data_IF_959998626258
#
_entry.id   IF_959998626258
#
_cell.length_a   1.000
_cell.length_b   1.000
_cell.length_c   1.000
_cell.angle_alpha   90.00
_cell.angle_beta   90.00
_cell.angle_gamma   90.00
#
_symmetry.space_group_name_H-M   'P 1'
#
loop_
_entity.id
_entity.type
_entity.pdbx_description
1 polymer ?
#
# COMPACT_ATOMS: atom_id res chain seq x y z
N UNK A 1 29.36 -3.28 17.89
CA UNK A 1 27.51 -3.38 17.39
C UNK A 1 27.65 -3.48 15.95
N UNK A 2 27.28 -4.61 15.51
CA UNK A 2 27.24 -4.40 14.23
C UNK A 2 25.80 -3.56 13.79
N UNK A 3 25.88 -3.08 12.57
CA UNK A 3 25.28 -2.41 11.76
C UNK A 3 24.15 -2.98 11.20
N UNK A 4 23.07 -4.01 11.57
CA UNK A 4 22.11 -4.54 11.17
C UNK A 4 21.64 -3.67 10.04
N UNK A 5 21.86 -3.93 8.70
CA UNK A 5 21.39 -3.57 7.48
C UNK A 5 20.01 -3.67 7.30
N UNK A 6 19.28 -2.71 6.75
CA UNK A 6 17.69 -2.84 6.87
C UNK A 6 17.43 -3.78 5.28
N UNK A 7 16.90 -4.64 5.59
CA UNK A 7 16.76 -5.09 4.62
C UNK A 7 15.16 -5.17 4.63
N UNK A 8 14.68 -4.45 2.69
CA UNK A 8 13.35 -4.98 2.76
C UNK A 8 13.35 -6.18 2.22
N UNK A 9 12.03 -6.99 2.60
CA UNK A 9 11.80 -8.20 2.48
C UNK A 9 10.34 -8.43 1.31
N UNK A 10 9.47 -7.51 1.69
CA UNK A 10 8.59 -7.50 0.73
C UNK A 10 8.12 -5.72 0.34
N UNK A 11 7.30 -5.01 -0.40
CA UNK A 11 6.50 -4.17 -0.83
C UNK A 11 5.25 -4.57 -1.42
N UNK A 12 4.28 -4.19 -0.59
CA UNK A 12 2.80 -4.19 -0.73
C UNK A 12 1.97 -2.78 -1.17
N UNK A 13 0.83 -3.09 -1.99
CA UNK A 13 -0.47 -2.11 -2.13
C UNK A 13 -1.10 -1.90 -1.81
N UNK A 14 -2.05 -1.91 -0.84
CA UNK A 14 -3.08 -2.25 -0.60
C UNK A 14 -4.28 -1.42 -0.80
N UNK A 15 -5.39 -1.82 -1.28
CA UNK A 15 -6.62 -0.76 -1.34
C UNK A 15 -7.98 -1.20 -0.21
N UNK A 16 -9.36 -0.53 -0.33
CA UNK A 16 -10.19 -0.51 0.09
C UNK A 16 -11.05 -0.96 -1.03
N UNK A 17 -11.61 -2.11 -1.25
CA UNK A 17 -12.79 -2.65 -2.09
C UNK A 17 -14.32 -2.32 -1.43
N UNK A 18 -15.23 -1.34 -2.52
CA UNK A 18 -16.28 -1.17 -2.22
C UNK A 18 -17.00 -2.79 -1.66
N UNK A 19 -16.48 -3.61 -2.05
CA UNK A 19 -17.79 -4.70 -1.93
C UNK A 19 -17.04 -5.50 -0.76
N UNK A 20 -15.52 -6.21 -1.15
CA UNK A 20 -14.49 -6.95 -0.63
C UNK A 20 -13.71 -6.53 0.74
N UNK A 21 -13.95 -5.28 1.12
CA UNK A 21 -13.41 -4.57 1.71
C UNK A 21 -11.88 -4.53 1.52
N UNK A 22 -11.14 -4.61 2.74
CA UNK A 22 -9.67 -4.24 2.83
C UNK A 22 -8.82 -5.99 1.83
N UNK A 23 -8.04 -5.09 0.77
CA UNK A 23 -7.46 -6.05 -0.15
C UNK A 23 -5.86 -6.05 -0.42
N UNK A 24 -5.00 -6.77 0.12
CA UNK A 24 -3.98 -6.82 -0.84
C UNK A 24 -3.76 -6.59 -2.13
N UNK A 25 -3.71 -6.03 -3.38
CA UNK A 25 -3.90 -5.85 -4.89
C UNK A 25 -2.85 -5.96 -5.52
N UNK A 26 -1.38 -5.87 -4.98
CA UNK A 26 0.03 -5.83 -5.45
C UNK A 26 1.08 -6.23 -4.39
N UNK A 27 1.53 -7.33 -4.37
CA UNK A 27 2.97 -7.56 -3.53
C UNK A 27 4.17 -7.80 -4.38
N UNK A 28 5.73 -7.76 -3.80
CA UNK A 28 6.56 -8.21 -4.66
C UNK A 28 7.55 -8.17 -3.14
N UNK A 29 8.09 -9.84 -2.87
CA UNK A 29 7.42 -10.67 -4.16
C UNK A 29 5.77 -10.88 -3.88
N UNK A 30 5.39 -12.19 -5.01
CA UNK A 30 3.71 -12.31 -5.34
C UNK A 30 3.75 -13.44 -3.95
N UNK A 31 2.89 -13.12 -3.24
CA UNK A 31 2.51 -14.16 -1.88
C UNK A 31 3.23 -13.98 -0.65
N UNK A 32 3.79 -13.15 -0.82
CA UNK A 32 5.28 -12.96 0.52
C UNK A 32 3.94 -12.71 1.81
N UNK A 33 3.01 -11.87 2.07
CA UNK A 33 2.26 -11.64 2.76
C UNK A 33 0.69 -12.67 2.75
N UNK A 34 1.08 -14.16 3.56
CA UNK A 34 0.29 -14.78 3.44
C UNK A 34 -1.41 -14.54 4.25
N UNK A 35 -2.58 -14.69 3.63
CA UNK A 35 -3.57 -14.63 3.33
C UNK A 35 -3.93 -14.46 5.34
N UNK A 36 -3.80 -15.65 6.24
CA UNK A 36 -3.43 -15.44 7.81
C UNK A 36 -2.43 -13.89 8.23
N UNK A 37 -1.41 -13.90 7.90
CA UNK A 37 -0.88 -12.62 8.56
C UNK A 37 -1.63 -11.22 8.01
N UNK A 38 -2.06 -10.92 6.86
CA UNK A 38 -3.19 -9.79 6.02
C UNK A 38 -4.32 -10.23 6.95
N UNK A 39 -4.86 -10.75 7.25
CA UNK A 39 -6.43 -10.80 8.03
C UNK A 39 -6.01 -10.27 9.79
N UNK A 40 -4.88 -10.86 10.14
CA UNK A 40 -4.33 -10.20 11.52
C UNK A 40 -3.90 -8.63 11.69
N UNK A 41 -3.46 -7.84 10.29
CA UNK A 41 -3.03 -6.89 10.37
C UNK A 41 -4.05 -5.75 9.69
N UNK A 42 -4.88 -6.32 8.88
CA UNK A 42 -5.65 -5.59 7.48
C UNK A 42 -6.54 -4.29 7.70
N UNK A 43 -7.02 -4.29 9.00
CA UNK A 43 -7.29 -3.37 10.11
C UNK A 43 -6.09 -1.91 9.94
N UNK A 44 -4.84 -2.78 10.25
CA UNK A 44 -3.90 -1.71 10.21
C UNK A 44 -3.60 -0.93 9.26
N UNK A 45 -3.99 -1.68 8.04
CA UNK A 45 -3.05 -1.56 6.78
C UNK A 45 -3.72 -0.71 6.30
N UNK A 46 -5.58 -0.34 6.51
CA UNK A 46 -6.43 0.41 5.84
C UNK A 46 -7.30 0.97 6.81
N UNK A 47 -6.61 1.74 7.85
CA UNK A 47 -7.30 2.11 8.75
C UNK A 47 -8.16 3.36 8.92
N UNK A 48 -9.29 3.38 9.67
CA UNK A 48 -10.14 4.23 9.78
C UNK A 48 -9.82 5.22 10.03
N UNK A 49 -10.57 6.86 9.66
CA UNK A 49 -10.15 8.21 9.30
C UNK A 49 -9.16 8.62 10.30
N UNK A 50 -8.90 8.16 11.78
CA UNK A 50 -8.24 8.78 12.79
C UNK A 50 -6.60 8.24 12.41
N UNK A 51 -6.45 7.78 11.82
CA UNK A 51 -5.34 6.89 11.18
C UNK A 51 -4.74 7.20 10.33
N UNK A 52 -5.27 7.72 9.14
CA UNK A 52 -4.73 8.22 8.10
C UNK A 52 -3.93 9.45 7.81
N UNK A 53 -3.09 9.28 7.30
CA UNK A 53 -1.63 10.16 6.80
C UNK A 53 -0.69 9.99 8.19
N UNK A 54 -1.04 9.08 9.09
CA UNK A 54 -0.27 8.84 9.94
C UNK A 54 0.49 7.56 9.57
N UNK A 55 1.76 7.42 9.78
CA UNK A 55 2.81 6.28 10.15
C UNK A 55 2.50 5.39 10.88
N UNK A 56 1.92 4.09 10.16
CA UNK A 56 1.73 2.86 11.07
C UNK A 56 3.22 2.20 11.20
N UNK A 57 3.13 1.41 12.30
CA UNK A 57 4.28 -0.06 11.92
C UNK A 57 3.73 -0.83 12.54
N UNK A 58 3.56 -1.92 12.43
CA UNK A 58 2.30 -3.18 12.85
C UNK A 58 4.02 -4.39 13.16
N UNK A 59 4.15 -5.12 14.10
CA UNK A 59 4.74 -6.16 14.25
C UNK A 59 3.84 -7.30 14.28
N UNK A 60 3.82 -8.36 13.87
CA UNK A 60 3.05 -9.87 13.57
C UNK A 60 3.75 -10.98 12.73
N UNK A 61 3.62 -12.27 13.28
CA UNK A 61 4.15 -13.40 12.37
C UNK A 61 5.38 -13.38 12.68
N UNK A 62 6.37 -12.72 13.17
CA UNK A 62 8.22 -12.67 12.73
C UNK A 62 8.44 -11.20 12.03
N UNK A 63 7.06 -10.91 11.32
CA UNK A 63 7.25 -9.34 10.35
C UNK A 63 6.82 -8.58 10.89
N UNK A 64 7.62 -7.11 10.26
CA UNK A 64 7.23 -5.87 10.41
C UNK A 64 6.95 -4.82 9.49
N UNK A 65 5.71 -4.53 9.48
CA UNK A 65 5.08 -3.94 8.45
C UNK A 65 4.72 -2.67 8.48
N UNK A 66 5.31 -1.85 7.47
CA UNK A 66 5.31 0.01 8.02
C UNK A 66 4.66 0.04 6.74
N UNK A 67 3.63 0.97 6.86
CA UNK A 67 2.94 1.97 5.96
C UNK A 67 2.49 3.13 6.43
N UNK A 68 1.97 3.72 5.24
CA UNK A 68 1.29 5.41 5.47
C UNK A 68 -0.11 5.26 4.83
N UNK A 69 -0.93 5.03 5.39
CA UNK A 69 -2.56 4.84 4.75
C UNK A 69 -2.29 5.89 4.54
N UNK A 70 -3.18 6.21 3.58
CA UNK A 70 -3.64 7.38 2.03
C UNK A 70 -5.37 7.52 1.80
N UNK A 71 -6.40 8.68 2.89
CA UNK A 71 -7.32 8.71 1.96
C UNK A 71 -7.75 9.67 1.23
N UNK A 72 -8.19 9.68 -0.20
CA UNK A 72 -8.28 10.58 -1.15
C UNK A 72 -10.23 10.94 -1.12
N UNK A 73 -10.57 11.89 -0.52
CA UNK A 73 -12.02 12.11 -0.85
C UNK A 73 -12.48 13.14 -1.70
N UNK A 74 -12.90 12.09 -2.58
CA UNK A 74 -13.81 12.57 -4.21
C UNK A 74 -15.11 12.13 -4.52
N UNK A 75 -16.02 12.83 -4.91
CA UNK A 75 -17.62 12.18 -5.57
C UNK A 75 -17.07 11.39 -6.37
N UNK A 76 -16.04 11.02 -7.14
CA UNK A 76 -15.70 10.39 -8.48
C UNK A 76 -15.20 9.25 -7.93
N UNK A 77 -15.44 8.34 -6.39
CA UNK A 77 -15.53 7.15 -5.90
C UNK A 77 -16.33 6.97 -5.61
N UNK A 78 -16.81 5.41 -5.31
CA UNK A 78 -17.89 5.16 -5.10
C UNK A 78 -18.27 5.03 -3.72
N UNK A 79 -17.48 5.74 -2.83
CA UNK A 79 -17.84 5.92 -0.95
C UNK A 79 -17.17 7.36 -0.85
N UNK A 80 -17.58 8.11 -2.38
CA UNK A 80 -16.99 9.30 -1.79
C UNK A 80 -15.26 9.53 -1.10
N UNK A 81 -14.30 8.43 -1.68
CA UNK A 81 -13.40 8.44 -0.92
C UNK A 81 -12.65 7.01 -1.78
N UNK A 82 -11.41 7.52 -1.98
CA UNK A 82 -10.16 6.05 -2.09
C UNK A 82 -9.48 5.86 -1.00
N UNK A 83 -9.27 4.72 -0.60
CA UNK A 83 -8.10 4.30 0.13
C UNK A 83 -7.05 3.11 0.13
N UNK A 84 -5.84 3.94 -0.08
CA UNK A 84 -5.27 2.79 -0.44
C UNK A 84 -4.03 3.13 0.50
N UNK A 85 -2.83 2.18 0.88
CA UNK A 85 -1.79 1.87 1.39
C UNK A 85 -0.62 1.45 0.75
N UNK A 86 0.69 2.30 0.70
CA UNK A 86 1.75 1.47 0.02
C UNK A 86 2.55 1.17 1.35
N UNK A 87 3.06 -0.05 1.54
CA UNK A 87 4.00 -0.25 2.44
C UNK A 87 5.32 -1.55 2.01
N UNK A 88 6.02 -1.40 3.35
CA UNK A 88 7.61 -2.22 3.28
C UNK A 88 7.14 -2.90 4.28
N UNK A 89 7.91 -4.32 4.25
CA UNK A 89 7.69 -5.57 4.78
C UNK A 89 9.41 -5.73 5.68
N UNK A 90 9.50 -6.20 6.50
CA UNK A 90 11.08 -6.37 7.16
C UNK A 90 11.24 -7.25 8.40
N UNK A 91 11.98 -7.91 8.76
CA UNK A 91 11.81 -9.26 9.61
C UNK A 91 11.81 -8.28 11.15
N UNK A 92 10.69 -8.98 12.12
CA UNK A 92 10.65 -8.14 13.18
C UNK A 92 11.38 -7.80 13.89
N UNK A 93 13.27 -7.57 13.93
CA UNK A 93 13.95 -7.10 14.76
C UNK A 93 14.44 -5.55 14.35
N UNK A 94 14.17 -5.63 12.77
CA UNK A 94 15.03 -4.37 11.92
C UNK A 94 14.06 -3.10 12.64
N UNK A 95 15.11 -2.35 12.98
CA UNK A 95 14.84 -0.50 12.93
C UNK A 95 14.35 0.05 11.76
N UNK A 96 13.02 0.59 12.03
CA UNK A 96 12.45 1.11 10.38
C UNK A 96 12.77 2.54 10.44
N UNK A 97 13.67 3.28 11.70
CA UNK A 97 13.58 4.63 11.51
C UNK A 97 13.94 5.08 9.73
N UNK A 98 15.13 4.36 8.94
CA UNK A 98 15.01 5.05 8.10
C UNK A 98 14.38 4.64 6.72
N UNK A 99 13.24 4.19 6.90
CA UNK A 99 12.34 3.47 6.49
C UNK A 99 11.23 4.47 6.01
N UNK A 100 10.73 4.47 7.61
CA UNK A 100 9.26 5.63 7.83
C UNK A 100 9.35 7.11 6.88
N UNK A 101 10.60 7.93 7.02
CA UNK A 101 10.48 9.00 5.89
C UNK A 101 10.16 8.56 4.14
N UNK A 102 10.95 7.29 3.66
CA UNK A 102 10.80 6.79 2.26
C UNK A 102 9.06 6.30 2.44
N UNK A 103 8.73 5.62 3.23
CA UNK A 103 7.30 4.92 3.12
C UNK A 103 6.50 6.45 2.94
N UNK A 104 6.43 7.42 4.12
CA UNK A 104 5.78 9.09 4.00
C UNK A 104 5.66 9.37 2.56
N UNK A 105 6.76 9.58 2.00
CA UNK A 105 7.39 10.58 0.78
C UNK A 105 6.79 9.71 -0.43
N UNK A 106 6.78 8.58 -0.95
CA UNK A 106 5.95 7.39 -1.69
C UNK A 106 4.41 7.49 -1.55
N UNK A 107 4.12 7.23 -0.37
CA UNK A 107 2.39 8.04 -0.03
C UNK A 107 2.25 8.94 -0.57
N UNK A 108 2.93 10.36 -0.41
CA UNK A 108 2.59 11.59 -0.57
C UNK A 108 2.58 11.86 -2.54
N UNK A 109 3.85 11.54 -2.71
CA UNK A 109 3.95 10.62 -4.71
C UNK A 109 2.30 10.50 -5.02
N UNK A 110 2.55 9.14 -4.72
CA UNK A 110 1.05 8.44 -5.28
C UNK A 110 -0.31 9.31 -4.90
N UNK A 111 -0.08 10.01 -4.05
CA UNK A 111 -1.20 11.06 -4.02
C UNK A 111 -1.35 12.26 -4.89
N UNK A 112 -0.12 12.38 -4.85
CA UNK A 112 -0.04 13.59 -6.34
C UNK A 112 -0.56 13.22 -7.26
N UNK A 113 0.25 11.77 -7.50
CA UNK A 113 -0.10 11.16 -8.98
C UNK A 113 -1.63 11.09 -9.22
N UNK A 114 -2.21 10.67 -8.09
CA UNK A 114 -3.78 10.33 -8.07
C UNK A 114 -4.65 11.41 -8.94
N UNK A 115 -4.13 13.06 -7.64
CA UNK A 115 -4.67 13.97 -7.68
C UNK A 115 -4.58 15.28 -9.24
N UNK A 116 -3.20 15.22 -9.40
CA UNK A 116 -2.89 15.00 -10.77
C UNK A 116 -3.18 14.97 -11.77
N UNK A 117 -3.33 13.26 -11.86
CA UNK A 117 -3.06 12.60 -13.22
C UNK A 117 -4.16 11.59 -13.20
N UNK A 118 -5.31 11.45 -12.06
CA UNK A 118 -6.20 10.26 -12.03
C UNK A 118 -5.44 8.64 -12.47
N UNK A 119 -3.99 8.49 -11.79
CA UNK A 119 -3.53 7.04 -11.47
C UNK A 119 -4.99 6.04 -11.24
N UNK A 120 -5.40 6.16 -10.49
CA UNK A 120 -6.77 4.53 -10.81
C UNK A 120 -7.29 4.88 -11.17
N UNK A 121 -7.89 5.77 -12.38
CA UNK A 121 -8.79 5.49 -13.27
C UNK A 121 -7.79 4.96 -14.11
N UNK A 122 -6.40 5.43 -14.70
CA UNK A 122 -5.40 5.00 -15.76
C UNK A 122 -5.01 3.00 -15.76
N UNK A 123 -5.12 2.83 -14.45
CA UNK A 123 -4.88 1.68 -13.77
C UNK A 123 -6.22 0.45 -13.94
N UNK A 124 -7.65 1.20 -13.51
CA UNK A 124 -8.51 0.12 -14.02
C UNK A 124 -8.95 0.01 -15.44
N UNK A 125 -8.61 0.58 -16.29
CA UNK A 125 -8.75 0.55 -17.42
C UNK A 125 -7.39 -0.22 -18.48
N UNK A 126 -6.42 -0.33 -17.36
CA UNK A 126 -5.29 -1.51 -17.44
C UNK A 126 -5.42 -2.86 -17.08
N UNK A 127 -6.64 -2.84 -16.45
CA UNK A 127 -6.57 -4.78 -16.30
C UNK A 127 -6.99 -5.51 -16.85
N UNK A 128 -6.93 -6.78 -17.12
CA UNK A 128 -6.40 -7.55 -17.69
C UNK A 128 -7.47 -8.25 -18.38
N UNK A 129 -9.15 -7.45 -18.84
CA UNK A 129 -9.90 -8.64 -19.03
C UNK A 129 -10.28 -8.05 -20.51
N UNK A 130 -9.87 -7.05 -21.24
CA UNK A 130 -9.48 -6.95 -22.42
C UNK A 130 -7.91 -7.36 -23.31
N UNK A 131 -8.12 -8.77 -23.62
CA UNK A 131 -6.90 -8.71 -24.32
C UNK A 131 -6.89 -7.85 -25.80
N UNK A 132 -5.90 -6.79 -25.67
CA UNK A 132 -5.17 -6.79 -26.63
C UNK A 132 -4.12 -5.53 -26.30
N UNK A 133 -2.85 -5.41 -27.09
CA UNK A 133 -1.87 -5.59 -27.78
C UNK A 133 -1.87 -3.74 -27.77
N UNK A 134 -1.40 -2.45 -27.38
CA UNK A 134 -0.16 -2.06 -28.16
C UNK A 134 0.27 -0.95 -27.31
N UNK A 135 1.92 -0.92 -27.32
CA UNK A 135 2.91 -0.07 -26.95
C UNK A 135 2.37 1.47 -27.31
N UNK A 136 3.24 2.32 -26.94
CA UNK A 136 3.17 3.65 -27.36
C UNK A 136 2.22 4.74 -26.21
N UNK A 137 2.51 5.68 -24.97
CA UNK A 137 3.22 6.57 -25.40
C UNK A 137 4.04 6.87 -24.75
N UNK A 138 5.51 7.92 -25.11
CA UNK A 138 6.49 8.41 -23.87
C UNK A 138 5.62 10.12 -22.86
#
# INVERSE_FOLDING_TARGET
RGSSCIRIECIFFSEFHPTLGPKITYQVPEEYISRELFDTVQVYIITKPELQNKLITVTAMGKKLIGCPVCIEHKKYSRNALLFNLGLVCDARTKTCALEPIVKKLSGYLTTLEVKGSLWRLSKVWTPTHSRVFLLYY
#
